data_IF_551647023816
#
_entry.id   IF_551647023816
#
_cell.length_a   1.000
_cell.length_b   1.000
_cell.length_c   1.000
_cell.angle_alpha   90.00
_cell.angle_beta   90.00
_cell.angle_gamma   90.00
#
_symmetry.space_group_name_H-M   'P 1'
#
loop_
_entity.id
_entity.type
_entity.pdbx_description
1 polymer ?
#
# COMPACT_ATOMS: atom_id res chain seq x y z
N UNK A 1 24.81 4.18 -33.03
CA UNK A 1 23.65 3.82 -32.51
C UNK A 1 23.38 4.32 -31.10
N UNK A 2 22.32 5.11 -31.15
CA UNK A 2 21.74 5.99 -29.69
C UNK A 2 21.37 4.60 -29.21
N UNK A 3 22.30 4.13 -27.88
CA UNK A 3 22.03 3.46 -26.92
C UNK A 3 20.77 4.04 -25.73
N UNK A 4 20.16 3.52 -25.33
CA UNK A 4 18.92 4.13 -24.18
C UNK A 4 19.87 4.42 -22.89
N UNK A 5 20.74 3.66 -22.58
CA UNK A 5 21.54 3.73 -21.20
C UNK A 5 22.60 5.42 -21.54
N UNK A 6 23.27 5.45 -22.83
CA UNK A 6 23.36 6.61 -22.71
C UNK A 6 22.49 8.16 -22.98
N UNK A 7 21.29 8.23 -23.08
CA UNK A 7 20.46 8.80 -23.02
C UNK A 7 20.14 9.31 -21.79
N UNK A 8 19.67 8.03 -21.40
CA UNK A 8 19.33 8.34 -19.40
C UNK A 8 20.71 8.79 -18.96
N UNK A 9 21.73 8.85 -18.83
CA UNK A 9 23.18 8.99 -18.32
C UNK A 9 23.15 10.35 -18.81
N UNK A 10 23.13 11.22 -20.03
CA UNK A 10 22.89 12.52 -20.58
C UNK A 10 21.83 13.04 -19.57
N UNK A 11 20.63 12.63 -19.84
CA UNK A 11 19.28 12.81 -19.21
C UNK A 11 19.13 13.50 -17.52
N UNK A 12 20.18 12.10 -16.77
CA UNK A 12 20.48 12.63 -15.30
C UNK A 12 21.34 14.05 -15.25
N UNK A 13 22.40 13.67 -15.84
CA UNK A 13 23.47 15.01 -15.78
C UNK A 13 23.06 16.72 -16.39
N UNK A 14 21.62 16.63 -16.50
CA UNK A 14 20.61 17.60 -16.76
C UNK A 14 19.89 17.90 -16.23
N UNK A 15 19.88 17.06 -14.79
CA UNK A 15 18.69 17.03 -13.46
C UNK A 15 17.84 16.13 -13.83
N UNK A 16 17.46 15.84 -14.95
CA UNK A 16 16.03 14.45 -15.33
C UNK A 16 15.85 13.15 -14.43
N UNK A 17 15.03 13.39 -13.66
CA UNK A 17 14.82 12.46 -12.75
C UNK A 17 13.81 11.58 -13.61
N UNK A 18 14.51 10.55 -13.74
CA UNK A 18 13.94 9.13 -14.87
C UNK A 18 12.25 8.43 -13.92
N UNK A 19 11.38 8.82 -14.24
CA UNK A 19 9.89 8.45 -13.43
C UNK A 19 10.27 6.73 -14.38
N UNK A 20 9.17 5.65 -12.91
CA UNK A 20 9.24 4.73 -14.08
C UNK A 20 7.88 4.75 -14.87
N UNK A 21 7.18 3.41 -14.96
CA UNK A 21 6.13 3.43 -15.43
C UNK A 21 4.98 3.92 -15.10
N UNK A 22 4.56 5.02 -15.03
CA UNK A 22 3.26 5.73 -13.77
C UNK A 22 1.79 4.49 -13.86
N UNK A 23 1.73 4.71 -12.50
CA UNK A 23 0.45 3.96 -12.43
C UNK A 23 -0.42 5.14 -11.97
N UNK A 24 -2.11 4.28 -12.08
CA UNK A 24 -3.04 5.19 -12.48
C UNK A 24 -3.52 5.33 -10.89
N UNK A 25 -3.74 5.97 -10.09
CA UNK A 25 -4.49 5.83 -8.73
C UNK A 25 -6.66 5.93 -8.84
N UNK A 26 -6.70 5.44 -7.80
CA UNK A 26 -8.41 5.82 -7.71
C UNK A 26 -8.76 5.45 -6.51
N UNK A 27 -10.10 5.47 -6.53
CA UNK A 27 -10.57 4.96 -4.63
C UNK A 27 -11.54 3.94 -4.97
N UNK A 28 -11.79 2.37 -4.89
CA UNK A 28 -12.39 1.79 -4.95
C UNK A 28 -13.37 1.85 -3.39
N UNK A 29 -14.98 1.53 -4.03
CA UNK A 29 -15.90 1.35 -2.72
C UNK A 29 -16.11 -0.36 -2.75
N UNK A 30 -15.77 -1.19 -1.67
CA UNK A 30 -15.83 -2.24 -1.21
C UNK A 30 -17.24 -2.97 -0.64
N UNK A 31 -18.10 -3.34 -0.91
CA UNK A 31 -19.43 -3.90 0.23
C UNK A 31 -18.83 -5.42 0.49
N UNK A 32 -19.45 -5.64 1.62
CA UNK A 32 -19.43 -7.10 2.26
C UNK A 32 -20.92 -7.24 2.74
N UNK A 33 -21.66 -8.31 2.65
CA UNK A 33 -22.26 -8.56 3.85
C UNK A 33 -22.17 -9.04 4.81
N UNK A 34 -22.78 -8.81 5.66
CA UNK A 34 -22.31 -9.28 7.76
C UNK A 34 -23.46 -9.35 8.11
N UNK A 35 -23.79 -10.61 8.84
CA UNK A 35 -24.69 -11.09 9.53
C UNK A 35 -25.33 -10.06 10.61
N UNK A 36 -26.32 -9.83 10.98
CA UNK A 36 -26.92 -9.01 12.03
C UNK A 36 -26.15 -9.34 14.08
N UNK A 37 -26.38 -8.48 14.76
CA UNK A 37 -25.86 -9.13 16.08
C UNK A 37 -27.38 -9.53 16.65
N UNK A 38 -27.33 -10.22 17.90
CA UNK A 38 -28.46 -10.82 18.20
C UNK A 38 -29.95 -10.03 18.62
N UNK A 39 -30.00 -8.33 17.85
CA UNK A 39 -31.22 -7.60 18.41
C UNK A 39 -31.64 -7.35 16.80
N UNK A 40 -30.94 -8.06 15.80
CA UNK A 40 -31.31 -7.66 14.69
C UNK A 40 -30.92 -6.02 13.93
N UNK A 41 -30.41 -5.57 15.18
CA UNK A 41 -30.24 -3.13 15.22
C UNK A 41 -29.10 -3.33 14.13
N UNK A 42 -28.11 -4.19 14.46
CA UNK A 42 -26.67 -3.78 13.44
C UNK A 42 -25.78 -4.81 12.95
N UNK A 43 -24.76 -4.36 12.55
CA UNK A 43 -23.99 -5.81 11.70
C UNK A 43 -22.93 -6.07 13.06
N UNK A 44 -23.14 -7.53 12.94
CA UNK A 44 -22.21 -8.42 14.26
C UNK A 44 -20.76 -8.09 14.04
N UNK A 45 -20.31 -7.20 14.81
CA UNK A 45 -18.53 -6.79 14.96
C UNK A 45 -17.86 -7.72 14.95
N UNK A 46 -18.04 -8.65 15.32
CA UNK A 46 -17.20 -9.87 14.94
C UNK A 46 -17.05 -10.60 13.72
N UNK A 47 -17.85 -10.55 12.70
CA UNK A 47 -17.76 -10.70 11.11
C UNK A 47 -17.32 -9.24 10.29
N UNK A 48 -16.92 -8.36 11.01
CA UNK A 48 -16.08 -6.97 10.33
C UNK A 48 -14.49 -7.39 9.80
N UNK A 49 -14.19 -7.57 9.12
CA UNK A 49 -12.93 -7.77 8.62
C UNK A 49 -11.84 -6.64 8.16
N UNK A 50 -10.67 -6.50 8.56
CA UNK A 50 -9.80 -6.16 7.62
C UNK A 50 -9.22 -6.59 6.73
N UNK A 51 -9.78 -5.84 5.25
CA UNK A 51 -9.27 -6.10 3.78
C UNK A 51 -7.58 -5.58 3.92
N UNK A 52 -6.54 -6.37 4.02
CA UNK A 52 -5.58 -5.87 4.04
C UNK A 52 -4.75 -5.50 2.49
N UNK A 53 -3.85 -4.36 2.81
CA UNK A 53 -2.82 -3.75 1.31
C UNK A 53 -2.63 -5.09 0.66
N UNK A 54 -2.53 -4.67 -0.35
CA UNK A 54 -2.11 -5.86 -1.17
C UNK A 54 -3.18 -6.53 -1.94
N UNK A 55 -4.51 -6.63 -1.71
CA UNK A 55 -5.78 -7.35 -2.17
C UNK A 55 -5.65 -6.85 -3.63
N UNK A 56 -5.94 -7.36 -4.61
CA UNK A 56 -6.13 -7.50 -5.87
C UNK A 56 -7.62 -7.82 -5.95
N UNK A 57 -7.98 -6.55 -7.48
CA UNK A 57 -9.31 -6.81 -7.73
C UNK A 57 -8.79 -6.73 -9.14
N UNK A 58 -10.04 -6.98 -9.94
CA UNK A 58 -9.90 -7.01 -11.26
C UNK A 58 -11.26 -6.58 -11.96
N UNK A 59 -11.00 -5.68 -13.03
CA UNK A 59 -12.03 -4.82 -13.71
C UNK A 59 -12.61 -5.92 -14.83
N UNK A 60 -14.05 -5.86 -14.84
CA UNK A 60 -14.88 -6.41 -16.19
C UNK A 60 -13.86 -5.74 -17.78
N UNK A 61 -13.28 -4.78 -17.61
CA UNK A 61 -13.00 -4.76 -18.88
C UNK A 61 -10.80 -5.17 -18.68
N UNK A 62 -10.76 -5.78 -17.77
CA UNK A 62 -9.13 -6.80 -17.93
C UNK A 62 -8.33 -5.92 -17.36
N UNK A 63 -8.07 -5.01 -16.58
CA UNK A 63 -7.48 -3.98 -15.61
C UNK A 63 -7.61 -4.82 -14.32
N UNK A 64 -6.08 -5.11 -13.76
CA UNK A 64 -5.87 -5.41 -11.89
C UNK A 64 -5.33 -3.74 -10.96
N UNK A 65 -6.23 -4.32 -9.83
CA UNK A 65 -5.45 -2.83 -9.34
C UNK A 65 -5.37 -3.27 -7.77
N UNK A 66 -4.64 -2.75 -7.19
CA UNK A 66 -4.53 -3.14 -6.01
C UNK A 66 -4.59 -2.35 -4.98
N UNK A 67 -4.69 -2.95 -3.46
CA UNK A 67 -5.55 -1.79 -2.14
C UNK A 67 -3.72 -1.18 -1.76
N UNK A 68 -3.97 -0.32 -1.25
CA UNK A 68 -2.87 0.57 -0.92
C UNK A 68 -2.19 0.57 0.05
N UNK A 69 -3.67 0.22 0.82
CA UNK A 69 -3.75 0.69 2.19
C UNK A 69 -4.32 -0.61 2.61
N UNK A 70 -4.63 -0.97 4.26
CA UNK A 70 -5.71 -1.12 5.06
C UNK A 70 -6.95 -0.78 4.89
N UNK A 71 -7.93 -1.27 4.23
CA UNK A 71 -9.10 -1.05 4.94
C UNK A 71 -10.16 -1.47 6.00
N UNK A 72 -10.15 -1.31 7.22
CA UNK A 72 -10.78 -1.15 8.19
C UNK A 72 -12.43 -1.48 8.28
N UNK A 73 -13.54 -2.58 7.61
CA UNK A 73 -15.14 -2.27 8.29
C UNK A 73 -15.43 -2.37 9.08
N UNK A 74 -14.77 -2.43 10.16
CA UNK A 74 -15.36 -1.21 12.10
C UNK A 74 -15.07 -0.33 11.98
N UNK A 75 -14.48 0.64 10.88
CA UNK A 75 -14.11 2.26 11.04
C UNK A 75 -14.95 3.04 11.28
N UNK A 76 -15.44 3.63 11.58
CA UNK A 76 -16.73 5.13 11.63
C UNK A 76 -16.47 5.44 10.16
N UNK A 77 -16.22 5.58 9.35
CA UNK A 77 -16.37 6.20 8.21
C UNK A 77 -17.26 4.91 7.04
N UNK A 78 -17.65 3.98 7.58
CA UNK A 78 -18.16 2.67 6.67
C UNK A 78 -19.74 3.19 7.07
N UNK A 79 -19.82 2.88 5.32
CA UNK A 79 -21.65 3.50 5.67
C UNK A 79 -22.35 2.33 5.75
N UNK A 80 -23.03 1.80 6.73
CA UNK A 80 -24.12 0.57 6.78
C UNK A 80 -25.17 0.58 6.32
N UNK A 81 -26.21 -0.34 5.39
CA UNK A 81 -27.49 -0.24 5.16
C UNK A 81 -27.81 -1.82 5.45
N UNK A 82 -29.32 -2.10 5.91
CA UNK A 82 -29.95 -3.16 5.75
C UNK A 82 -29.92 -3.56 4.68
N UNK A 83 -29.81 -4.90 4.49
CA UNK A 83 -29.51 -5.78 2.90
C UNK A 83 -30.78 -6.90 3.28
N UNK A 84 -31.09 -7.52 4.34
CA UNK A 84 -31.71 -9.00 3.96
C UNK A 84 -32.87 -9.12 5.17
N UNK A 85 -33.92 -9.22 5.66
CA UNK A 85 -34.66 -9.21 6.08
C UNK A 85 -35.33 -10.80 5.87
N UNK A 86 -35.78 -10.96 7.82
CA UNK A 86 -36.73 -12.47 7.69
C UNK A 86 -37.93 -11.91 7.11
N UNK A 87 -38.39 -12.81 6.43
CA UNK A 87 -40.11 -12.86 5.85
C UNK A 87 -40.74 -13.09 7.08
N UNK A 88 -40.66 -13.61 8.15
CA UNK A 88 -42.14 -13.95 9.11
C UNK A 88 -41.91 -12.82 10.05
N UNK A 89 -40.67 -12.68 10.59
CA UNK A 89 -40.74 -11.34 11.94
C UNK A 89 -40.17 -10.21 11.12
N UNK A 90 -39.85 -9.62 10.03
CA UNK A 90 -39.43 -8.25 9.32
C UNK A 90 -38.46 -7.61 9.88
N UNK A 91 -37.38 -8.82 10.89
CA UNK A 91 -36.08 -8.15 11.42
C UNK A 91 -34.90 -8.34 10.49
N UNK A 92 -34.29 -7.19 10.48
CA UNK A 92 -32.38 -7.35 9.69
C UNK A 92 -31.82 -8.74 9.93
N UNK A 93 -31.50 -9.25 8.99
CA UNK A 93 -30.98 -10.70 9.04
C UNK A 93 -29.40 -10.72 8.73
N UNK A 94 -29.24 -9.48 7.65
CA UNK A 94 -27.73 -9.19 7.10
C UNK A 94 -28.06 -7.55 6.75
N UNK A 95 -26.56 -7.01 7.48
CA UNK A 95 -26.56 -5.73 6.57
C UNK A 95 -25.46 -5.76 5.41
N UNK A 96 -25.60 -4.70 4.88
CA UNK A 96 -24.62 -4.42 3.91
C UNK A 96 -23.81 -3.30 4.58
N UNK A 97 -22.38 -3.23 4.35
CA UNK A 97 -21.59 -2.39 4.85
C UNK A 97 -20.84 -2.25 3.38
N UNK A 98 -20.19 -1.18 3.72
CA UNK A 98 -19.28 0.11 2.84
C UNK A 98 -18.35 0.23 2.99
N UNK A 99 -17.44 0.06 2.42
CA UNK A 99 -15.44 0.88 2.72
C UNK A 99 -15.16 1.25 1.55
N UNK A 100 -14.00 2.61 1.88
CA UNK A 100 -13.57 2.92 0.67
C UNK A 100 -12.24 3.02 1.04
N UNK A 101 -11.60 2.18 -0.17
CA UNK A 101 -9.73 2.24 -0.37
C UNK A 101 -9.18 2.76 -1.24
N UNK A 102 -7.95 3.13 -1.34
CA UNK A 102 -7.21 3.55 -2.04
C UNK A 102 -6.60 2.21 -2.88
N UNK A 103 -6.86 2.61 -4.47
CA UNK A 103 -6.23 1.48 -4.92
C UNK A 103 -5.22 2.17 -5.79
N UNK A 104 -4.38 1.10 -6.45
CA UNK A 104 -3.00 1.71 -7.68
C UNK A 104 -3.28 0.64 -8.73
N UNK A 105 -3.03 0.98 -10.04
CA UNK A 105 -2.94 -0.47 -11.30
C UNK A 105 -1.72 -0.68 -11.18
N UNK A 106 -2.14 -2.06 -11.24
CA UNK A 106 -0.97 -3.25 -11.15
C UNK A 106 -1.17 -4.14 -9.71
N UNK A 107 0.36 -4.48 -9.83
CA UNK A 107 -0.06 -5.62 -8.83
C UNK A 107 1.53 -5.96 -7.81
N UNK A 108 1.31 -5.80 -6.48
CA UNK A 108 2.56 -6.05 -5.82
C UNK A 108 3.28 -7.67 -5.87
N UNK A 109 4.03 -7.03 -6.28
CA UNK A 109 5.07 -8.58 -6.82
C UNK A 109 5.76 -8.29 -5.76
N UNK A 110 6.92 -9.60 -5.26
CA UNK A 110 7.71 -9.92 -4.24
C UNK A 110 8.95 -10.71 -5.21
N UNK A 111 10.04 -10.27 -5.01
CA UNK A 111 11.08 -10.40 -5.39
C UNK A 111 12.23 -10.52 -4.27
N UNK A 112 13.03 -11.89 -3.96
CA UNK A 112 13.93 -12.29 -3.67
C UNK A 112 15.54 -12.05 -4.11
N UNK A 113 16.29 -12.30 -3.36
CA UNK A 113 17.43 -11.92 -3.78
C UNK A 113 18.69 -12.54 -2.56
N UNK A 114 18.69 -13.71 -2.82
CA UNK A 114 19.97 -14.81 -2.20
C UNK A 114 21.56 -13.93 -2.26
N UNK A 115 21.80 -13.59 -0.81
CA UNK A 115 23.22 -13.21 -0.97
C UNK A 115 24.39 -14.03 0.59
N UNK A 116 23.78 -15.16 0.94
CA UNK A 116 24.10 -16.02 1.75
C UNK A 116 25.32 -16.54 1.72
N UNK A 117 25.85 -16.50 0.42
CA UNK A 117 27.35 -17.34 0.27
C UNK A 117 27.99 -15.91 -0.42
N UNK A 118 27.37 -14.63 -0.46
CA UNK A 118 28.27 -13.39 -1.58
C UNK A 118 28.71 -12.93 -0.47
N UNK A 119 30.22 -12.73 -0.95
CA UNK A 119 31.55 -11.86 -0.36
C UNK A 119 30.77 -10.63 -0.26
N UNK A 120 30.93 -9.59 0.77
CA UNK A 120 30.90 -8.41 0.82
C UNK A 120 31.39 -7.86 -0.53
N UNK A 121 30.60 -6.87 -1.01
CA UNK A 121 30.76 -6.06 -2.14
C UNK A 121 30.42 -4.34 -1.93
N UNK A 122 31.06 -3.57 -1.89
CA UNK A 122 30.22 -2.24 -1.94
C UNK A 122 29.97 -1.87 -2.97
N UNK A 123 28.28 -1.03 -2.48
CA UNK A 123 27.36 -0.55 -3.90
C UNK A 123 26.95 -1.70 -4.69
N UNK A 124 26.63 -2.61 -3.74
CA UNK A 124 26.57 -4.46 -4.71
C UNK A 124 25.27 -3.84 -5.38
N UNK A 125 25.26 -4.37 -6.81
CA UNK A 125 24.07 -4.31 -7.61
C UNK A 125 23.25 -5.75 -7.68
N UNK A 126 22.09 -5.55 -7.15
CA UNK A 126 20.73 -6.73 -7.32
C UNK A 126 19.98 -6.45 -8.27
N UNK A 127 19.87 -7.47 -9.22
CA UNK A 127 18.97 -7.20 -10.43
C UNK A 127 17.60 -7.86 -10.13
N UNK A 128 16.77 -6.94 -10.54
CA UNK A 128 14.91 -7.32 -10.07
C UNK A 128 14.61 -7.81 -11.48
N UNK A 129 14.07 -9.26 -11.64
CA UNK A 129 14.01 -10.36 -12.64
C UNK A 129 12.59 -9.41 -13.29
N UNK A 130 11.45 -8.82 -12.33
CA UNK A 130 10.55 -8.17 -12.97
C UNK A 130 11.34 -7.00 -14.08
N UNK A 131 10.18 -6.64 -14.80
CA UNK A 131 9.45 -5.55 -15.93
C UNK A 131 8.39 -5.04 -15.85
N UNK A 132 8.30 -3.55 -16.80
CA UNK A 132 7.47 -2.58 -15.89
C UNK A 132 7.36 -2.48 -14.30
N UNK A 133 8.69 -2.37 -13.73
CA UNK A 133 8.36 -1.58 -12.39
C UNK A 133 8.12 -0.51 -12.26
N UNK A 134 6.95 0.22 -11.66
CA UNK A 134 6.88 1.33 -11.33
C UNK A 134 7.59 2.25 -10.41
N UNK A 135 7.41 0.99 -9.30
CA UNK A 135 8.20 1.46 -7.81
C UNK A 135 8.55 0.64 -6.96
N UNK A 136 9.36 0.64 -6.48
CA UNK A 136 10.08 -0.26 -5.22
C UNK A 136 9.37 0.46 -3.70
N UNK A 137 8.35 -0.47 -3.48
CA UNK A 137 7.47 -0.48 -2.23
C UNK A 137 8.50 -0.57 -0.77
N UNK A 138 9.09 -1.41 -0.67
CA UNK A 138 10.15 -1.55 0.62
C UNK A 138 11.28 -2.53 0.20
N UNK A 139 12.21 -2.72 1.11
CA UNK A 139 13.51 -3.26 0.32
C UNK A 139 13.41 -3.69 1.77
N UNK A 140 13.33 -5.40 2.22
CA UNK A 140 13.86 -5.70 3.73
C UNK A 140 14.56 -6.82 3.97
N UNK A 141 15.57 -7.26 4.49
CA UNK A 141 16.64 -8.05 5.08
C UNK A 141 15.44 -9.57 5.67
N UNK A 142 16.35 -10.40 5.62
CA UNK A 142 15.68 -11.82 6.26
C UNK A 142 16.10 -11.42 7.86
N UNK A 143 16.61 -10.38 8.28
CA UNK A 143 16.64 -10.16 9.67
C UNK A 143 15.82 -8.99 10.41
N UNK A 144 14.86 -8.62 9.10
CA UNK A 144 13.97 -7.16 9.69
C UNK A 144 14.29 -5.93 9.15
N UNK A 145 15.49 -5.78 9.06
CA UNK A 145 15.92 -4.64 8.40
C UNK A 145 15.62 -3.84 6.92
N UNK A 146 15.12 -2.46 7.41
CA UNK A 146 14.43 -2.19 6.40
C UNK A 146 15.79 -0.96 5.49
N UNK A 147 15.71 -1.27 4.48
CA UNK A 147 16.11 -0.46 3.24
C UNK A 147 16.01 0.30 2.44
N UNK A 148 16.64 2.09 2.99
CA UNK A 148 15.39 3.50 2.35
C UNK A 148 16.13 3.77 0.86
N UNK A 149 15.23 4.01 -0.16
CA UNK A 149 16.01 4.69 -0.99
C UNK A 149 16.59 6.36 -0.55
N UNK A 150 17.91 6.26 -1.14
CA UNK A 150 18.67 7.61 -0.72
C UNK A 150 19.41 8.05 -2.09
N UNK A 151 19.11 9.88 -2.35
CA UNK A 151 19.19 10.36 -3.59
C UNK A 151 20.94 9.70 -4.29
N UNK A 152 21.75 10.19 -3.24
CA UNK A 152 22.95 9.34 -3.63
C UNK A 152 23.81 8.65 -2.53
N UNK A 153 24.57 7.78 -2.99
CA UNK A 153 25.44 6.45 -2.10
C UNK A 153 26.08 7.14 -0.73
N UNK A 154 26.17 7.55 -0.83
CA UNK A 154 27.26 8.41 -0.21
C UNK A 154 26.29 9.06 1.12
N UNK A 155 25.20 9.17 0.92
CA UNK A 155 23.35 9.56 1.80
C UNK A 155 23.79 8.24 3.15
N UNK A 156 24.17 9.00 4.36
CA UNK A 156 24.19 8.07 5.62
C UNK A 156 22.89 8.39 6.52
N UNK A 157 21.87 9.40 6.28
CA UNK A 157 20.80 9.52 7.25
C UNK A 157 19.69 9.94 6.15
N UNK A 158 19.01 9.44 6.53
CA UNK A 158 17.57 9.26 5.71
C UNK A 158 16.21 10.42 6.80
N UNK A 159 15.47 11.46 7.11
CA UNK A 159 14.13 11.67 7.45
C UNK A 159 13.20 10.88 7.04
N UNK A 160 12.88 9.93 8.31
CA UNK A 160 11.32 9.85 8.70
C UNK A 160 10.28 10.46 9.20
N UNK A 161 9.17 10.61 8.52
CA UNK A 161 8.02 11.89 9.17
C UNK A 161 7.34 10.63 9.81
N UNK A 162 7.15 11.34 11.55
CA UNK A 162 6.86 10.46 12.06
C UNK A 162 5.76 11.52 13.27
N UNK A 163 4.53 10.57 13.44
CA UNK A 163 3.71 11.25 14.11
C UNK A 163 4.40 12.33 15.26
N UNK A 164 3.88 13.53 15.84
CA UNK A 164 4.39 13.73 16.67
C UNK A 164 3.40 13.81 17.97
N UNK A 165 3.87 13.32 18.91
CA UNK A 165 3.26 12.61 20.48
C UNK A 165 2.68 13.57 21.74
N UNK A 166 3.70 14.66 20.96
CA UNK A 166 3.34 16.20 22.08
C UNK A 166 2.80 16.95 20.90
N UNK A 167 2.12 16.80 19.95
CA UNK A 167 0.85 18.01 19.55
C UNK A 167 0.48 18.76 19.80
N UNK A 168 -0.02 18.40 20.96
CA UNK A 168 -0.92 18.80 21.99
C UNK A 168 -0.18 20.60 22.37
N UNK A 169 0.94 20.13 22.20
CA UNK A 169 1.49 21.35 23.34
C UNK A 169 1.93 22.20 22.18
N UNK A 170 2.26 21.39 20.90
CA UNK A 170 3.54 22.48 20.09
C UNK A 170 3.09 22.90 18.82
N UNK A 171 1.23 21.85 18.13
CA UNK A 171 0.18 22.21 17.30
C UNK A 171 1.01 21.72 15.82
N UNK A 172 1.73 21.38 16.19
CA UNK A 172 2.73 20.45 14.85
C UNK A 172 2.25 18.88 14.87
N UNK A 173 1.97 18.71 13.24
CA UNK A 173 1.38 17.57 13.57
C UNK A 173 2.28 15.89 13.51
N UNK A 174 3.22 16.47 12.68
CA UNK A 174 4.54 15.55 12.47
C UNK A 174 5.75 16.45 12.79
N UNK A 175 6.64 15.30 12.70
CA UNK A 175 7.83 15.49 12.68
C UNK A 175 8.86 14.93 12.14
N UNK A 176 9.94 15.40 11.75
CA UNK A 176 10.95 14.58 10.92
C UNK A 176 12.01 13.83 11.93
N UNK A 177 12.71 12.67 11.93
CA UNK A 177 13.61 11.67 12.85
C UNK A 177 14.36 11.10 11.49
N UNK A 178 15.57 11.73 12.25
CA UNK A 178 16.97 11.09 11.41
C UNK A 178 16.89 9.25 11.78
N UNK A 179 17.29 8.15 10.46
CA UNK A 179 16.97 7.10 10.74
C UNK A 179 18.60 7.14 10.15
N UNK A 180 19.40 6.43 10.39
CA UNK A 180 21.00 5.98 10.13
C UNK A 180 21.29 4.52 10.27
#
# INVERSE_FOLDING_TARGET
AIEQDNVRRHARALGYKFSGVPTSFGTAAVFILVPSNSDGTAPDRKYLPILRRGATFSSTEGGTFSLTEDVDFNSADTEVVAARFDSSTGQTTYFAVKAYGQVSSGVFQRAEADLTNATYERFRRIRIGASNISEIVSVVDSSGNEYFEVEYLSQEVVFLETTNQSAASDGVRSILKPFV
#
